data_IF_507462399796
#
_entry.id   IF_507462399796
#
_cell.length_a   1.000
_cell.length_b   1.000
_cell.length_c   1.000
_cell.angle_alpha   90.00
_cell.angle_beta   90.00
_cell.angle_gamma   90.00
#
_symmetry.space_group_name_H-M   'P 1'
#
loop_
_entity.id
_entity.type
_entity.pdbx_description
1 polymer ?
#
# COMPACT_ATOMS: atom_id res chain seq x y z
N UNK A 1 -4.03 33.56 1.63
CA UNK A 1 -3.23 33.05 2.48
C UNK A 1 -4.15 31.86 2.75
N UNK A 2 -5.50 31.30 3.04
CA UNK A 2 -5.86 30.29 3.08
C UNK A 2 -5.86 28.86 1.75
N UNK A 3 -5.82 29.62 0.76
CA UNK A 3 -5.86 28.79 -0.28
C UNK A 3 -4.25 27.72 -0.56
N UNK A 4 -3.59 28.26 0.21
CA UNK A 4 -1.98 27.49 0.18
C UNK A 4 -2.43 26.45 1.44
N UNK A 5 -2.65 26.71 2.65
CA UNK A 5 -2.75 25.82 3.66
C UNK A 5 -4.01 25.04 2.87
N UNK A 6 -5.04 25.20 2.63
CA UNK A 6 -5.82 23.71 1.97
C UNK A 6 -5.00 22.97 0.99
N UNK A 7 -4.41 23.39 0.24
CA UNK A 7 -3.74 22.45 -0.87
C UNK A 7 -2.91 21.75 -0.03
N UNK A 8 -2.24 22.26 0.72
CA UNK A 8 -1.07 21.58 1.78
C UNK A 8 -1.80 20.27 2.33
N UNK A 9 -2.90 20.34 2.62
CA UNK A 9 -3.94 19.46 3.48
C UNK A 9 -4.59 18.27 2.31
N UNK A 10 -4.46 18.79 1.04
CA UNK A 10 -5.63 17.85 0.29
C UNK A 10 -4.69 16.77 -0.10
N UNK A 11 -3.72 16.17 0.81
CA UNK A 11 -2.79 15.18 0.11
C UNK A 11 -3.07 14.00 1.24
N UNK A 12 -3.14 14.69 2.61
CA UNK A 12 -4.02 13.84 4.03
C UNK A 12 -5.24 13.85 4.06
N UNK A 13 -5.97 14.47 3.40
CA UNK A 13 -7.43 14.50 2.94
C UNK A 13 -7.63 13.31 2.05
N UNK A 14 -7.11 13.32 0.91
CA UNK A 14 -7.53 11.88 -0.31
C UNK A 14 -6.82 10.41 0.60
N UNK A 15 -5.98 11.04 1.42
CA UNK A 15 -5.45 9.91 2.07
C UNK A 15 -6.30 9.20 3.66
N UNK A 16 -7.40 9.80 3.88
CA UNK A 16 -8.08 9.70 5.07
C UNK A 16 -7.37 9.61 6.28
N UNK A 17 -6.17 10.81 6.52
CA UNK A 17 -5.36 10.63 7.63
C UNK A 17 -5.44 12.03 8.22
N UNK A 18 -6.72 13.13 8.03
CA UNK A 18 -7.02 14.08 8.99
C UNK A 18 -7.80 14.14 9.57
N UNK A 19 -7.82 14.36 11.35
CA UNK A 19 -8.84 14.50 11.60
C UNK A 19 -10.19 15.17 11.23
N UNK A 20 -11.56 14.49 12.17
CA UNK A 20 -12.42 14.74 12.02
C UNK A 20 -12.77 16.33 11.60
N UNK A 21 -12.30 17.01 12.71
CA UNK A 21 -12.75 18.70 12.66
C UNK A 21 -12.36 19.16 11.24
N UNK A 22 -10.70 18.88 10.97
CA UNK A 22 -10.40 19.23 9.43
C UNK A 22 -10.56 18.78 8.34
N UNK A 23 -11.38 17.70 8.53
CA UNK A 23 -12.03 17.02 7.36
C UNK A 23 -13.16 18.21 6.95
N UNK A 24 -13.84 18.48 7.93
CA UNK A 24 -15.08 19.09 7.66
C UNK A 24 -15.06 20.51 7.78
N UNK A 25 -13.56 20.99 8.05
CA UNK A 25 -13.01 22.70 7.52
C UNK A 25 -13.12 22.49 6.01
N UNK A 26 -12.35 21.49 5.70
CA UNK A 26 -11.48 21.33 4.32
C UNK A 26 -13.32 21.66 3.64
N UNK A 27 -13.88 20.31 3.32
CA UNK A 27 -15.43 20.14 2.93
C UNK A 27 -16.05 21.66 3.14
N UNK A 28 -15.82 22.28 4.17
CA UNK A 28 -16.73 23.39 3.92
C UNK A 28 -16.18 25.03 3.31
N UNK A 29 -14.57 24.62 3.27
CA UNK A 29 -13.80 25.39 2.21
C UNK A 29 -14.08 24.73 0.84
N UNK A 30 -13.98 23.55 0.65
CA UNK A 30 -14.12 23.51 -0.87
C UNK A 30 -16.02 23.97 -1.35
N UNK A 31 -16.91 23.60 -0.62
CA UNK A 31 -17.88 25.07 -0.86
C UNK A 31 -17.92 26.39 -1.51
N UNK A 32 -16.77 26.51 -1.06
CA UNK A 32 -16.23 28.43 -1.39
C UNK A 32 -15.27 28.32 -2.67
N UNK A 33 -14.99 27.33 -2.61
CA UNK A 33 -13.80 27.00 -3.75
C UNK A 33 -13.95 25.94 -4.48
N UNK A 34 -14.81 26.16 -5.89
CA UNK A 34 -15.20 25.13 -6.49
C UNK A 34 -13.26 24.45 -7.14
N UNK A 35 -12.23 25.06 -7.78
CA UNK A 35 -11.24 24.48 -7.72
C UNK A 35 -10.56 23.43 -6.90
N UNK A 36 -10.87 23.59 -5.32
CA UNK A 36 -10.72 23.12 -4.41
C UNK A 36 -11.75 22.01 -4.18
N UNK A 37 -13.25 21.44 -4.61
CA UNK A 37 -13.63 20.67 -4.61
C UNK A 37 -13.11 19.86 -5.73
N UNK A 38 -12.92 20.25 -6.69
CA UNK A 38 -12.27 19.48 -7.77
C UNK A 38 -11.46 18.58 -7.58
N UNK A 39 -10.23 19.40 -6.96
CA UNK A 39 -8.82 18.71 -6.61
C UNK A 39 -9.17 17.90 -5.07
N UNK A 40 -10.14 17.96 -4.52
CA UNK A 40 -10.19 16.74 -3.60
C UNK A 40 -10.81 15.65 -3.96
N UNK A 41 -11.99 16.03 -4.65
CA UNK A 41 -12.80 14.65 -5.72
C UNK A 41 -12.04 13.87 -6.53
N UNK A 42 -11.36 14.61 -7.30
CA UNK A 42 -10.34 13.88 -8.14
C UNK A 42 -9.32 13.17 -7.19
N UNK A 43 -8.59 14.04 -6.41
CA UNK A 43 -7.99 13.01 -5.65
C UNK A 43 -8.01 11.98 -4.79
N UNK A 44 -9.44 11.70 -4.53
CA UNK A 44 -9.93 11.22 -2.89
C UNK A 44 -10.27 9.76 -3.93
N UNK A 45 -11.02 9.98 -5.24
CA UNK A 45 -11.69 8.71 -6.06
C UNK A 45 -10.52 8.22 -6.64
N UNK A 46 -8.92 8.81 -6.68
CA UNK A 46 -7.57 8.40 -7.19
C UNK A 46 -7.29 7.28 -6.20
N UNK A 47 -6.99 7.60 -5.06
CA UNK A 47 -6.45 6.44 -4.06
C UNK A 47 -7.10 5.84 -4.17
N UNK A 48 -8.91 5.91 -3.63
CA UNK A 48 -9.54 5.30 -3.18
C UNK A 48 -9.70 3.79 -4.59
N UNK A 49 -9.34 4.33 -6.09
CA UNK A 49 -8.86 3.46 -6.93
C UNK A 49 -7.39 2.82 -6.87
N UNK A 50 -6.86 3.33 -6.61
CA UNK A 50 -5.29 2.69 -6.34
C UNK A 50 -5.23 1.56 -5.25
N UNK A 51 -6.27 1.83 -3.92
CA UNK A 51 -6.47 1.00 -3.25
C UNK A 51 -6.87 -0.24 -3.10
N UNK A 52 -7.99 0.11 -3.92
CA UNK A 52 -9.00 -1.16 -4.58
C UNK A 52 -8.44 -1.90 -5.99
N UNK A 53 -7.20 -1.24 -6.82
CA UNK A 53 -6.83 -1.86 -7.79
C UNK A 53 -5.71 -3.15 -6.94
N UNK A 54 -5.86 -4.57 -7.77
CA UNK A 54 -5.45 -5.58 -7.53
C UNK A 54 -4.26 -5.49 -7.76
N UNK A 55 -3.75 -5.84 -6.52
CA UNK A 55 -2.47 -5.99 -6.07
C UNK A 55 -1.91 -6.97 -7.65
N UNK A 56 -0.74 -6.49 -8.26
CA UNK A 56 -0.34 -7.38 -9.38
C UNK A 56 0.40 -8.78 -8.81
N UNK A 57 -0.80 -9.96 -9.50
CA UNK A 57 -0.14 -10.45 -8.31
C UNK A 57 1.26 -11.73 -8.21
N UNK A 58 2.35 -11.86 -7.20
CA UNK A 58 2.98 -12.60 -7.34
C UNK A 58 2.89 -13.65 -8.02
N UNK A 59 2.99 -14.24 -9.26
CA UNK A 59 3.02 -15.24 -10.07
C UNK A 59 4.70 -16.16 -9.85
N UNK A 60 4.39 -17.43 -10.05
CA UNK A 60 5.15 -18.22 -9.97
C UNK A 60 6.65 -17.79 -11.15
N UNK A 61 5.96 -16.87 -12.43
CA UNK A 61 6.74 -15.89 -13.60
C UNK A 61 7.46 -14.42 -12.94
N UNK A 62 6.50 -13.99 -11.82
CA UNK A 62 7.32 -13.30 -11.69
C UNK A 62 8.30 -13.48 -10.71
N UNK A 63 8.49 -14.99 -10.14
CA UNK A 63 9.47 -15.17 -8.85
C UNK A 63 10.62 -15.68 -9.91
N UNK A 64 10.16 -15.65 -10.62
CA UNK A 64 11.39 -16.66 -11.52
C UNK A 64 12.08 -15.88 -12.25
N UNK A 65 11.60 -14.31 -12.79
CA UNK A 65 12.50 -13.08 -13.56
C UNK A 65 12.93 -12.55 -11.92
N UNK A 66 12.43 -11.81 -10.86
CA UNK A 66 12.93 -11.45 -10.07
C UNK A 66 14.45 -12.44 -9.84
N UNK A 67 14.51 -13.75 -9.29
CA UNK A 67 15.03 -14.19 -9.35
C UNK A 67 16.60 -14.16 -10.10
N UNK A 68 15.99 -14.61 -11.45
CA UNK A 68 17.05 -14.48 -12.39
C UNK A 68 17.59 -13.39 -12.63
N UNK A 69 17.04 -12.15 -12.28
CA UNK A 69 17.45 -10.72 -12.35
C UNK A 69 18.64 -10.74 -11.55
N UNK A 70 18.64 -11.02 -10.46
CA UNK A 70 19.28 -11.16 -9.50
C UNK A 70 20.71 -11.89 -8.97
N UNK A 71 20.45 -12.63 -9.69
CA UNK A 71 21.43 -13.86 -10.32
C UNK A 71 22.70 -12.92 -10.89
N UNK A 72 21.83 -12.68 -11.80
CA UNK A 72 22.89 -11.74 -12.90
C UNK A 72 23.05 -10.53 -12.19
N UNK A 73 22.89 -9.87 -11.14
CA UNK A 73 23.58 -9.30 -10.58
C UNK A 73 24.52 -9.94 -9.15
N UNK A 74 24.23 -11.05 -8.92
CA UNK A 74 25.34 -11.66 -8.48
C UNK A 74 24.89 -11.96 -7.25
N UNK A 75 24.04 -11.91 -6.95
CA UNK A 75 23.30 -12.61 -5.49
C UNK A 75 22.86 -13.74 -5.43
N UNK A 76 23.49 -14.02 -4.25
CA UNK A 76 23.83 -15.84 -4.00
C UNK A 76 22.11 -15.89 -3.08
N UNK A 77 21.14 -16.81 -3.02
CA UNK A 77 20.22 -16.60 -2.70
C UNK A 77 20.11 -18.62 -2.25
N UNK A 78 20.34 -18.65 -0.89
CA UNK A 78 19.83 -20.27 -0.34
C UNK A 78 17.73 -20.19 -0.11
N UNK A 79 17.47 -20.86 -1.23
CA UNK A 79 15.94 -21.18 -1.31
C UNK A 79 16.18 -22.06 0.78
N UNK A 80 15.39 -22.03 1.05
CA UNK A 80 14.99 -21.93 2.62
C UNK A 80 13.93 -23.36 1.69
N UNK A 81 14.47 -24.76 1.41
CA UNK A 81 13.57 -25.79 1.37
C UNK A 81 12.63 -25.80 2.56
N UNK A 82 11.46 -26.05 2.79
CA UNK A 82 10.82 -26.46 3.77
C UNK A 82 11.43 -27.68 4.47
N UNK A 83 11.94 -27.76 5.68
CA UNK A 83 12.60 -29.55 6.39
C UNK A 83 11.91 -30.16 5.91
N UNK A 84 11.83 -31.61 5.62
CA UNK A 84 11.39 -32.82 5.43
C UNK A 84 10.84 -33.09 6.54
N UNK A 85 9.01 -33.81 6.65
CA UNK A 85 8.54 -33.79 7.27
C UNK A 85 9.02 -35.49 8.20
N UNK A 86 10.42 -36.39 7.34
CA UNK A 86 10.51 -36.99 8.01
C UNK A 86 12.07 -37.00 9.27
N UNK A 87 12.13 -35.17 9.60
CA UNK A 87 12.99 -35.23 10.97
C UNK A 87 11.88 -34.60 11.52
N UNK A 88 10.74 -34.45 11.56
CA UNK A 88 10.22 -34.24 12.92
C UNK A 88 10.21 -35.98 13.90
N UNK A 89 11.23 -36.23 14.24
CA UNK A 89 11.70 -36.75 15.70
C UNK A 89 10.08 -37.50 16.30
N UNK A 90 9.45 -38.27 16.33
CA UNK A 90 8.49 -38.99 17.31
C UNK A 90 8.74 -38.91 18.99
N UNK A 91 8.47 -37.97 19.47
CA UNK A 91 9.16 -38.50 20.94
C UNK A 91 8.57 -39.20 21.31
N UNK A 92 8.87 -40.26 22.49
CA UNK A 92 8.13 -41.67 22.97
C UNK A 92 7.35 -40.63 24.00
N UNK A 93 6.36 -41.04 23.81
CA UNK A 93 5.43 -40.81 25.43
C UNK A 93 5.35 -42.04 26.13
N UNK A 94 5.93 -41.86 26.95
CA UNK A 94 6.51 -42.30 28.35
C UNK A 94 5.08 -42.21 29.14
N UNK A 95 5.00 -43.26 29.22
CA UNK A 95 3.91 -43.20 30.23
C UNK A 95 3.59 -42.94 31.41
#
# INVERSE_FOLDING_TARGET
MDNEYHRKLIDLYAGRELPSELEADMEAAALNDANLAVEMASLRSTVDLLRTADDAPFTEESYQRIRNKLLVRGAYFETRSPEPAHLQYQLPIQG
#
